data_IF_452116238975
#
_entry.id   IF_452116238975
#
_cell.length_a   1.000
_cell.length_b   1.000
_cell.length_c   1.000
_cell.angle_alpha   90.00
_cell.angle_beta   90.00
_cell.angle_gamma   90.00
#
_symmetry.space_group_name_H-M   'P 1'
#
loop_
_entity.id
_entity.type
_entity.pdbx_description
1 polymer ?
#
# COMPACT_ATOMS: atom_id res chain seq x y z
N UNK A 1 -13.76 26.28 30.89
CA UNK A 1 -13.41 26.56 29.35
C UNK A 1 -12.26 25.69 28.43
N UNK A 2 -12.73 25.12 27.75
CA UNK A 2 -11.94 24.21 27.25
C UNK A 2 -10.55 24.91 26.69
N UNK A 3 -10.02 24.38 26.63
CA UNK A 3 -8.76 24.56 26.39
C UNK A 3 -8.49 24.47 24.43
N UNK A 4 -8.00 25.88 23.64
CA UNK A 4 -8.00 25.71 22.80
C UNK A 4 -6.86 25.19 21.66
N UNK A 5 -6.86 23.17 21.98
CA UNK A 5 -5.88 22.58 21.76
C UNK A 5 -5.10 23.34 20.47
N UNK A 6 -5.22 24.15 19.44
CA UNK A 6 -4.71 24.38 18.36
C UNK A 6 -4.19 25.73 18.75
N UNK A 7 -4.05 26.38 19.70
CA UNK A 7 -3.91 27.55 20.29
C UNK A 7 -2.51 26.90 20.90
N UNK A 8 -2.83 26.46 21.92
CA UNK A 8 -1.74 25.43 22.51
C UNK A 8 -0.51 24.87 22.17
N UNK A 9 -0.89 24.37 20.79
CA UNK A 9 0.00 23.71 20.07
C UNK A 9 0.68 24.58 18.68
N UNK A 10 0.27 25.83 18.79
CA UNK A 10 0.78 27.13 17.83
C UNK A 10 1.91 27.75 19.15
N UNK A 11 0.99 27.86 20.44
CA UNK A 11 2.45 28.47 21.10
C UNK A 11 3.39 27.34 21.78
N UNK A 12 3.30 25.97 22.17
CA UNK A 12 4.21 25.06 21.84
C UNK A 12 5.49 25.54 21.25
N UNK A 13 4.68 25.27 19.29
CA UNK A 13 5.90 25.49 18.38
C UNK A 13 6.41 26.14 18.29
N UNK A 14 5.77 27.68 18.49
CA UNK A 14 6.75 29.29 18.37
C UNK A 14 7.59 29.19 19.42
N UNK A 15 7.27 28.76 21.24
CA UNK A 15 8.41 28.80 22.29
C UNK A 15 9.61 27.89 21.81
N UNK A 16 9.37 26.82 21.60
CA UNK A 16 10.22 25.83 21.49
C UNK A 16 11.72 25.77 20.50
N UNK A 17 12.66 26.22 21.30
CA UNK A 17 13.69 26.52 21.50
C UNK A 17 14.92 25.37 20.22
N UNK A 18 14.42 24.31 19.84
CA UNK A 18 14.85 23.37 19.50
C UNK A 18 14.17 23.40 18.01
N UNK A 19 12.84 23.95 17.77
CA UNK A 19 11.56 23.36 16.86
C UNK A 19 12.95 23.39 15.72
N UNK A 20 12.12 21.76 14.49
CA UNK A 20 12.77 21.51 13.57
C UNK A 20 12.10 23.25 12.23
N UNK A 21 12.60 23.15 11.57
CA UNK A 21 12.57 24.28 10.40
C UNK A 21 10.99 23.97 9.48
N UNK A 22 10.87 22.54 10.12
CA UNK A 22 9.56 22.14 9.19
C UNK A 22 8.08 23.09 10.15
N UNK A 23 8.67 22.98 11.48
CA UNK A 23 7.20 23.77 12.09
C UNK A 23 7.04 25.13 11.89
N UNK A 24 7.88 26.09 10.88
CA UNK A 24 7.70 27.46 10.56
C UNK A 24 6.52 27.50 9.14
N UNK A 25 6.48 25.97 9.00
CA UNK A 25 5.75 25.47 7.66
C UNK A 25 4.66 25.52 8.40
N UNK A 26 4.18 24.93 9.54
CA UNK A 26 3.46 24.30 9.99
C UNK A 26 2.46 25.41 11.06
N UNK A 27 3.44 25.90 11.48
CA UNK A 27 2.29 27.28 12.31
C UNK A 27 1.18 28.39 11.44
N UNK A 28 1.37 28.61 10.11
CA UNK A 28 0.47 29.30 9.63
C UNK A 28 -1.04 28.35 8.70
N UNK A 29 -0.59 27.55 8.87
CA UNK A 29 -1.81 26.30 8.45
C UNK A 29 -2.49 26.36 9.45
N UNK A 30 -1.91 25.74 11.06
CA UNK A 30 -3.22 26.13 12.30
C UNK A 30 -3.54 27.12 12.14
N UNK A 31 -3.01 27.97 12.55
CA UNK A 31 -3.58 29.64 12.27
C UNK A 31 -4.50 30.07 11.32
N UNK A 32 -4.54 29.65 10.30
CA UNK A 32 -5.48 29.65 9.19
C UNK A 32 -6.94 28.65 9.40
N UNK A 33 -6.62 27.52 9.79
CA UNK A 33 -7.16 26.35 10.68
C UNK A 33 -8.37 26.88 11.71
N UNK A 34 -7.46 27.33 12.45
CA UNK A 34 -8.26 27.81 13.65
C UNK A 34 -9.11 29.01 13.55
N UNK A 35 -8.76 30.13 12.32
CA UNK A 35 -10.00 30.92 12.33
C UNK A 35 -11.09 30.15 11.43
N UNK A 36 -10.99 29.33 10.66
CA UNK A 36 -12.21 28.47 9.56
C UNK A 36 -12.88 28.12 10.83
N UNK A 37 -12.73 27.47 12.04
CA UNK A 37 -13.19 26.80 12.60
C UNK A 37 -13.90 27.61 13.87
N UNK A 38 -13.17 28.91 13.84
CA UNK A 38 -13.83 29.64 15.50
C UNK A 38 -13.57 29.04 16.42
N UNK A 39 -14.37 29.96 17.73
CA UNK A 39 -13.87 29.93 18.79
C UNK A 39 -15.30 28.60 19.53
N UNK A 40 -16.37 27.81 18.97
CA UNK A 40 -16.91 27.53 19.41
C UNK A 40 -16.97 25.60 18.97
N UNK A 41 -15.28 25.70 18.26
CA UNK A 41 -15.41 24.07 17.47
C UNK A 41 -14.91 23.37 18.77
N UNK A 42 -15.50 21.82 18.42
CA UNK A 42 -15.19 20.74 19.82
C UNK A 42 -13.77 20.25 19.67
N UNK A 43 -13.87 19.81 20.75
CA UNK A 43 -12.07 18.83 20.90
C UNK A 43 -12.22 18.20 19.60
N UNK A 44 -13.12 17.25 19.02
CA UNK A 44 -13.03 16.24 17.95
C UNK A 44 -12.41 17.25 16.60
N UNK A 45 -12.91 18.30 16.52
CA UNK A 45 -12.98 18.88 15.06
C UNK A 45 -11.42 19.97 15.14
N UNK A 46 -11.13 20.31 16.48
CA UNK A 46 -9.79 20.68 16.72
C UNK A 46 -8.66 19.39 16.20
N UNK A 47 -8.98 18.15 16.70
CA UNK A 47 -7.93 16.71 16.49
C UNK A 47 -8.06 16.91 15.17
N UNK A 48 -8.99 16.73 14.32
CA UNK A 48 -9.10 16.45 12.61
C UNK A 48 -8.60 17.79 12.23
N UNK A 49 -8.75 18.66 12.34
CA UNK A 49 -8.05 19.74 12.16
C UNK A 49 -6.47 20.26 12.09
N UNK A 50 -6.25 19.75 13.29
CA UNK A 50 -4.33 19.04 13.57
C UNK A 50 -3.44 18.39 12.71
N UNK A 51 -4.91 17.19 12.40
CA UNK A 51 -4.57 16.17 11.82
C UNK A 51 -3.91 16.53 10.21
N UNK A 52 -5.25 16.97 9.64
CA UNK A 52 -5.42 18.03 8.37
C UNK A 52 -4.16 18.71 8.05
N UNK A 53 -3.97 19.37 9.09
CA UNK A 53 -2.54 20.52 8.93
C UNK A 53 -1.17 19.85 8.63
N UNK A 54 -1.25 18.91 9.68
CA UNK A 54 -0.09 17.69 9.63
C UNK A 54 0.26 16.58 8.59
N UNK A 55 -0.69 16.84 8.13
CA UNK A 55 -1.09 15.71 6.60
C UNK A 55 -0.38 16.43 5.30
N UNK A 56 -0.88 18.05 5.31
CA UNK A 56 -0.95 18.93 4.74
C UNK A 56 0.93 19.57 4.26
N UNK A 57 1.37 19.32 5.48
CA UNK A 57 2.63 20.00 5.43
C UNK A 57 3.87 18.83 5.39
N UNK A 58 3.51 17.34 5.90
CA UNK A 58 3.83 16.53 5.15
C UNK A 58 4.06 16.06 3.87
N UNK A 59 2.78 16.43 3.20
CA UNK A 59 2.63 16.15 1.40
C UNK A 59 3.38 17.17 1.34
N UNK A 60 3.36 18.38 1.55
CA UNK A 60 4.26 19.51 0.54
C UNK A 60 5.19 19.35 1.04
N UNK A 61 6.14 18.57 2.11
CA UNK A 61 7.43 18.69 2.08
C UNK A 61 8.11 17.40 1.17
N UNK A 62 7.41 16.49 0.62
CA UNK A 62 7.42 15.42 0.10
C UNK A 62 7.76 15.67 -1.39
N UNK A 63 6.73 17.43 -1.75
CA UNK A 63 6.46 17.79 -3.56
C UNK A 63 5.19 17.17 -3.65
N UNK A 64 4.28 16.66 -2.23
CA UNK A 64 3.08 16.51 -3.09
C UNK A 64 2.22 18.11 -2.79
N UNK A 65 1.70 18.41 -3.41
CA UNK A 65 1.03 19.54 -3.05
C UNK A 65 -0.29 19.13 -2.28
N UNK A 66 -0.62 19.47 -0.81
CA UNK A 66 -2.13 19.10 -0.88
C UNK A 66 -2.90 20.65 -0.66
N UNK A 67 -1.90 21.17 -1.66
CA UNK A 67 -3.68 22.78 -2.02
C UNK A 67 -4.53 22.11 -2.17
N UNK A 68 -5.59 22.41 -1.64
CA UNK A 68 -6.93 21.89 -1.23
C UNK A 68 -7.43 21.89 -2.99
N UNK A 69 -7.45 20.40 -3.19
CA UNK A 69 -8.23 20.38 -4.29
C UNK A 69 -9.78 20.37 -4.40
N UNK A 70 -10.55 21.24 -5.24
CA UNK A 70 -11.81 21.38 -4.63
C UNK A 70 -12.16 20.00 -4.88
N UNK A 71 -13.49 19.44 -4.45
CA UNK A 71 -14.23 18.32 -4.49
C UNK A 71 -14.28 18.18 -6.21
N UNK A 72 -15.05 19.50 -7.11
CA UNK A 72 -14.93 19.47 -8.05
C UNK A 72 -13.49 18.71 -9.27
N UNK A 73 -12.39 19.45 -8.81
CA UNK A 73 -11.51 19.15 -9.60
C UNK A 73 -10.68 17.25 -8.82
N UNK A 74 -11.46 16.96 -7.88
CA UNK A 74 -11.10 15.64 -7.91
C UNK A 74 -12.23 14.58 -8.70
N UNK A 75 -13.49 14.93 -8.65
CA UNK A 75 -14.09 14.38 -9.30
C UNK A 75 -13.58 13.96 -10.85
N UNK A 76 -13.68 15.92 -11.26
CA UNK A 76 -13.28 15.19 -12.90
C UNK A 76 -11.68 14.82 -13.24
N UNK A 77 -10.91 14.99 -12.01
CA UNK A 77 -9.63 14.00 -12.06
C UNK A 77 -10.28 12.52 -12.45
N UNK A 78 -10.75 11.51 -11.64
CA UNK A 78 -11.13 10.89 -10.82
C UNK A 78 -12.05 10.21 -12.62
N UNK A 79 -13.29 11.11 -12.70
CA UNK A 79 -13.66 10.54 -13.87
C UNK A 79 -12.99 9.95 -15.20
N UNK A 80 -11.88 11.56 -15.11
CA UNK A 80 -10.85 10.93 -16.47
C UNK A 80 -10.11 9.74 -16.57
N UNK A 81 -9.16 9.83 -15.34
CA UNK A 81 -8.58 8.25 -15.15
C UNK A 81 -9.66 6.96 -15.10
N UNK A 82 -10.42 7.24 -14.71
CA UNK A 82 -11.60 5.75 -14.25
C UNK A 82 -12.16 5.82 -15.84
N UNK A 83 -12.02 6.66 -16.70
CA UNK A 83 -12.46 6.75 -18.07
C UNK A 83 -11.25 6.19 -19.01
N UNK A 84 -10.01 6.44 -18.72
CA UNK A 84 -8.65 6.04 -19.69
C UNK A 84 -8.65 4.62 -19.28
N UNK A 85 -9.08 4.37 -18.22
CA UNK A 85 -8.60 2.72 -17.37
C UNK A 85 -9.77 2.01 -18.15
N UNK A 86 -10.63 2.23 -17.83
CA UNK A 86 -11.93 1.60 -18.61
C UNK A 86 -11.57 1.55 -20.34
N UNK A 87 -11.29 2.60 -20.56
CA UNK A 87 -11.34 2.44 -22.10
C UNK A 87 -10.42 1.54 -22.34
N UNK A 88 -9.23 1.58 -21.64
CA UNK A 88 -7.53 0.39 -21.91
C UNK A 88 -8.28 -0.70 -21.73
N UNK A 89 -9.09 -1.16 -20.68
CA UNK A 89 -9.73 -2.37 -20.71
C UNK A 89 -10.43 -3.41 -21.54
N UNK A 90 -11.20 -2.31 -22.21
CA UNK A 90 -12.44 -2.48 -23.39
C UNK A 90 -11.45 -2.97 -24.80
N UNK A 91 -10.67 -2.18 -24.97
CA UNK A 91 -9.92 -2.17 -25.94
C UNK A 91 -9.06 -3.40 -26.29
N UNK A 92 -8.62 -3.51 -24.61
CA UNK A 92 -7.65 -4.53 -24.85
C UNK A 92 -8.33 -6.30 -24.71
N UNK A 93 -9.68 -5.93 -25.11
CA UNK A 93 -11.07 -7.07 -24.59
C UNK A 93 -10.81 -7.35 -23.21
N UNK A 94 -10.29 -7.21 -22.21
CA UNK A 94 -10.83 -8.37 -21.11
C UNK A 94 -11.80 -7.34 -19.92
N UNK A 95 -11.98 -8.35 -19.11
CA UNK A 95 -13.09 -8.70 -18.47
C UNK A 95 -12.71 -8.21 -17.15
N UNK A 96 -13.10 -7.24 -16.45
CA UNK A 96 -12.79 -6.61 -15.38
C UNK A 96 -14.72 -6.40 -14.36
N UNK A 97 -14.35 -6.37 -13.08
CA UNK A 97 -14.79 -6.11 -11.92
C UNK A 97 -14.93 -4.64 -11.14
N UNK A 98 -15.63 -3.58 -11.13
CA UNK A 98 -15.32 -2.65 -10.07
C UNK A 98 -15.68 -3.36 -8.83
N UNK A 99 -14.56 -3.14 -7.64
CA UNK A 99 -14.52 -3.66 -6.47
C UNK A 99 -14.89 -2.41 -5.61
N UNK A 100 -14.71 -1.49 -5.54
CA UNK A 100 -14.78 -0.36 -4.95
C UNK A 100 -14.76 1.00 -5.57
N UNK A 101 -15.33 1.85 -5.79
CA UNK A 101 -16.26 3.14 -6.41
C UNK A 101 -16.50 3.79 -4.87
N UNK A 102 -15.43 4.97 -4.83
CA UNK A 102 -15.81 6.11 -3.69
C UNK A 102 -15.02 7.23 -4.72
N UNK A 103 -15.32 8.62 -4.03
CA UNK A 103 -14.91 9.61 -4.50
C UNK A 103 -13.79 9.80 -5.23
N UNK A 104 -12.56 9.46 -4.05
CA UNK A 104 -11.33 9.23 -4.16
C UNK A 104 -10.39 8.16 -4.04
N UNK A 105 -10.87 6.97 -4.73
CA UNK A 105 -10.75 5.76 -4.59
C UNK A 105 -11.68 4.67 -5.84
N UNK A 106 -11.19 4.46 -6.79
CA UNK A 106 -11.98 3.34 -7.53
C UNK A 106 -10.60 1.93 -8.00
N UNK A 107 -11.09 0.68 -7.60
CA UNK A 107 -10.62 -0.37 -7.87
C UNK A 107 -11.05 -1.26 -8.65
N UNK A 108 -10.72 -1.64 -9.70
CA UNK A 108 -10.82 -2.81 -10.56
C UNK A 108 -10.10 -4.29 -10.24
N UNK A 109 -11.10 -5.19 -10.43
CA UNK A 109 -10.40 -6.40 -10.45
C UNK A 109 -10.45 -7.58 -11.68
N UNK A 110 -9.40 -7.71 -12.00
CA UNK A 110 -9.51 -9.08 -13.07
C UNK A 110 -8.63 -10.15 -13.18
N UNK A 111 -9.02 -11.45 -13.76
CA UNK A 111 -8.32 -12.40 -14.08
C UNK A 111 -7.35 -12.37 -14.80
N UNK A 112 -5.92 -12.91 -14.96
CA UNK A 112 -4.63 -12.95 -16.13
C UNK A 112 -4.06 -14.24 -15.69
N UNK A 113 -4.21 -14.84 -16.72
CA UNK A 113 -3.77 -16.21 -17.11
C UNK A 113 -2.63 -15.97 -17.68
N UNK A 114 -1.27 -16.23 -17.24
CA UNK A 114 0.13 -16.52 -17.10
C UNK A 114 0.17 -17.86 -17.86
N UNK A 115 1.56 -18.16 -18.06
CA UNK A 115 2.35 -19.70 -18.24
C UNK A 115 2.58 -20.25 -16.74
N UNK A 116 2.93 -19.84 -15.64
CA UNK A 116 3.52 -19.88 -14.47
C UNK A 116 2.51 -20.25 -13.69
N UNK A 117 1.34 -19.15 -14.01
CA UNK A 117 0.25 -19.07 -12.72
C UNK A 117 -0.83 -18.22 -13.49
N UNK A 118 -2.51 -17.96 -12.92
CA UNK A 118 -2.78 -17.71 -12.81
C UNK A 118 -2.95 -16.36 -11.93
N UNK A 119 -2.85 -15.35 -12.12
CA UNK A 119 -3.18 -13.78 -11.57
C UNK A 119 -4.27 -13.36 -10.96
N UNK A 120 -4.58 -12.83 -9.54
CA UNK A 120 -5.81 -11.88 -9.94
C UNK A 120 -4.72 -10.34 -9.62
N UNK A 121 -5.42 -9.77 -10.58
CA UNK A 121 -4.98 -8.15 -11.18
C UNK A 121 -5.74 -7.12 -10.32
N UNK A 122 -4.95 -6.50 -9.74
CA UNK A 122 -5.90 -4.89 -8.99
C UNK A 122 -5.52 -3.72 -9.69
N UNK A 123 -6.74 -3.07 -9.90
CA UNK A 123 -6.15 -1.50 -10.78
C UNK A 123 -6.38 -0.43 -9.58
N UNK A 124 -6.00 0.25 -9.18
CA UNK A 124 -6.15 1.20 -8.49
C UNK A 124 -6.26 2.59 -8.64
N UNK A 125 -7.06 3.35 -8.49
CA UNK A 125 -7.05 5.17 -9.21
C UNK A 125 -7.56 5.67 -7.89
N UNK A 126 -6.32 6.65 -7.26
CA UNK A 126 -6.25 7.06 -5.98
C UNK A 126 -6.19 8.92 -6.86
N UNK A 127 -7.49 9.47 -5.88
CA UNK A 127 -7.26 10.85 -6.39
C UNK A 127 -6.31 11.61 -5.36
N UNK A 128 -5.98 10.75 -4.56
CA UNK A 128 -4.79 12.11 -3.34
C UNK A 128 -4.22 10.66 -2.51
N UNK A 129 -3.00 10.83 -2.98
CA UNK A 129 -2.26 11.52 -4.01
C UNK A 129 -2.36 10.58 -5.37
N UNK A 130 -2.27 11.79 -6.36
CA UNK A 130 -2.90 11.27 -7.70
C UNK A 130 -2.12 9.96 -8.51
N UNK A 131 -2.50 8.69 -7.88
CA UNK A 131 -1.62 7.30 -8.11
C UNK A 131 -2.48 6.65 -9.28
N UNK A 132 -1.42 5.84 -9.89
CA UNK A 132 -2.03 4.85 -10.13
C UNK A 132 -1.53 3.48 -9.19
N UNK A 133 -2.02 2.33 -9.14
CA UNK A 133 -1.54 1.10 -8.21
C UNK A 133 -2.14 0.03 -9.10
N UNK A 134 -0.72 -0.62 -9.37
CA UNK A 134 -1.72 -2.22 -10.18
C UNK A 134 -0.82 -3.14 -8.94
N UNK A 135 -1.49 -3.84 -8.57
CA UNK A 135 -1.32 -5.35 -8.00
C UNK A 135 -1.64 -6.53 -8.42
N UNK A 136 -0.63 -7.40 -8.72
CA UNK A 136 -0.52 -8.45 -9.34
C UNK A 136 -0.78 -9.36 -7.68
N UNK A 137 -1.76 -10.12 -7.43
CA UNK A 137 -2.45 -11.00 -6.56
C UNK A 137 -1.68 -12.33 -6.39
N UNK A 138 -0.74 -13.34 -5.90
CA UNK A 138 -0.10 -14.65 -6.44
C UNK A 138 -1.32 -15.56 -5.92
N UNK A 139 -1.56 -16.84 -6.66
CA UNK A 139 -2.83 -17.77 -5.97
C UNK A 139 -2.01 -18.27 -4.72
N UNK A 140 -1.95 -18.04 -4.36
CA UNK A 140 -0.80 -18.93 -2.61
C UNK A 140 -1.09 -17.65 -1.49
N UNK A 141 -1.10 -18.54 -0.66
CA UNK A 141 -1.52 -17.82 1.06
C UNK A 141 -0.27 -18.16 1.43
N UNK A 142 0.76 -17.33 2.66
CA UNK A 142 1.50 -17.44 3.15
C UNK A 142 0.49 -17.90 4.66
N UNK A 143 1.64 -18.88 5.03
CA UNK A 143 1.38 -18.77 6.56
C UNK A 143 2.45 -18.64 7.85
N UNK A 144 1.71 -17.87 9.22
CA UNK A 144 2.65 -17.39 10.14
C UNK A 144 3.86 -17.92 10.39
N UNK A 145 3.76 -19.33 10.18
CA UNK A 145 5.05 -20.19 10.08
C UNK A 145 5.96 -20.45 9.44
N UNK A 146 5.75 -19.94 8.32
CA UNK A 146 6.91 -19.39 7.24
C UNK A 146 7.40 -18.21 6.96
N UNK A 147 6.99 -16.77 7.72
CA UNK A 147 7.04 -15.65 7.71
C UNK A 147 8.56 -14.83 7.31
N UNK A 148 9.55 -15.43 8.52
CA UNK A 148 11.01 -15.27 8.32
C UNK A 148 11.68 -15.46 6.95
N UNK A 149 11.11 -16.94 6.48
CA UNK A 149 11.44 -17.58 5.50
C UNK A 149 11.33 -16.81 3.82
N UNK A 150 10.14 -16.41 3.80
CA UNK A 150 9.23 -16.18 2.58
C UNK A 150 9.90 -13.98 2.68
N UNK A 151 10.07 -13.79 4.09
CA UNK A 151 9.91 -12.55 4.09
C UNK A 151 11.29 -12.45 3.50
N UNK A 152 12.55 -13.53 3.57
CA UNK A 152 13.99 -13.31 3.22
C UNK A 152 14.05 -13.33 1.51
N UNK A 153 13.35 -14.31 1.12
CA UNK A 153 13.00 -14.97 -0.57
C UNK A 153 12.77 -13.47 -0.98
N UNK A 154 11.43 -13.02 -0.94
CA UNK A 154 11.09 -11.45 -1.02
C UNK A 154 12.21 -10.53 -1.59
N UNK A 155 12.25 -10.20 0.00
CA UNK A 155 13.81 -9.45 0.11
C UNK A 155 14.93 -9.64 -1.21
N UNK A 156 15.23 -10.78 -1.49
CA UNK A 156 16.01 -11.69 -2.61
C UNK A 156 15.52 -11.34 -3.84
N UNK A 157 14.25 -11.40 -4.05
CA UNK A 157 13.59 -11.11 -5.29
C UNK A 157 12.98 -9.59 -5.70
N UNK A 158 12.93 -8.80 -4.94
CA UNK A 158 12.97 -7.72 -4.84
C UNK A 158 14.58 -6.89 -5.19
N UNK A 159 15.62 -7.08 -4.66
CA UNK A 159 16.84 -6.58 -4.93
C UNK A 159 17.38 -6.03 -6.50
N UNK A 160 17.26 -7.34 -6.63
CA UNK A 160 17.44 -7.01 -8.56
C UNK A 160 16.37 -6.13 -9.16
N UNK A 161 15.47 -5.42 -8.94
CA UNK A 161 14.57 -5.17 -9.17
C UNK A 161 14.59 -3.26 -9.75
N UNK A 162 14.48 -3.40 -9.95
CA UNK A 162 14.30 -1.18 -10.38
C UNK A 162 12.54 -0.99 -10.16
N UNK A 163 11.83 -1.36 -10.55
CA UNK A 163 10.55 -0.70 -10.37
C UNK A 163 9.42 -1.80 -9.85
N UNK A 164 8.49 -1.54 -8.76
CA UNK A 164 7.96 -2.58 -7.80
C UNK A 164 8.66 -3.26 -7.26
N UNK A 165 7.93 -3.90 -6.41
CA UNK A 165 8.19 -4.94 -5.89
C UNK A 165 6.87 -6.13 -5.09
N UNK A 166 7.61 -7.33 -4.89
CA UNK A 166 6.70 -8.05 -4.04
C UNK A 166 6.41 -7.67 -2.31
N UNK A 167 5.66 -8.43 -2.26
CA UNK A 167 5.20 -8.13 -0.95
C UNK A 167 4.24 -8.75 0.02
N UNK A 168 4.48 -9.09 1.08
CA UNK A 168 3.30 -9.84 1.79
C UNK A 168 2.78 -9.14 2.81
N UNK A 169 1.43 -9.34 3.07
CA UNK A 169 0.83 -8.99 3.94
C UNK A 169 0.35 -9.87 4.96
N UNK A 170 0.58 -9.71 5.97
CA UNK A 170 0.57 -10.77 7.34
C UNK A 170 -0.99 -10.95 7.37
N UNK A 171 -1.56 -10.01 7.69
CA UNK A 171 -2.93 -9.87 8.32
C UNK A 171 -3.80 -11.15 7.52
N UNK A 172 -3.43 -11.67 6.13
CA UNK A 172 -4.15 -12.23 5.32
C UNK A 172 -3.73 -13.63 4.83
N UNK A 173 -2.21 -13.17 4.57
CA UNK A 173 -1.35 -14.30 4.34
C UNK A 173 -1.01 -14.22 2.39
N UNK A 174 -1.53 -13.00 1.88
CA UNK A 174 -1.71 -12.17 0.67
C UNK A 174 -0.30 -11.50 0.25
N UNK A 175 0.22 -12.29 -0.76
CA UNK A 175 1.62 -11.93 -1.50
C UNK A 175 1.47 -11.92 -2.83
N UNK A 176 1.81 -10.31 -2.96
CA UNK A 176 1.47 -9.87 -4.18
C UNK A 176 2.64 -9.13 -4.89
N UNK A 177 2.57 -8.70 -6.16
CA UNK A 177 3.61 -7.64 -6.49
C UNK A 177 2.70 -6.46 -7.17
N UNK A 178 3.92 -5.63 -6.47
CA UNK A 178 3.06 -4.13 -5.98
C UNK A 178 4.14 -3.31 -7.16
N UNK A 179 3.26 -2.34 -8.05
CA UNK A 179 3.68 -0.95 -8.67
C UNK A 179 2.39 -0.21 -8.67
N UNK A 180 3.63 1.39 -8.18
CA UNK A 180 2.72 2.65 -7.95
C UNK A 180 3.38 3.11 -8.94
N UNK A 181 2.32 4.46 -9.41
CA UNK A 181 3.10 5.65 -10.25
C UNK A 181 1.87 6.80 -10.13
N UNK A 182 2.64 7.98 -10.49
CA UNK A 182 1.90 9.03 -10.40
C UNK A 182 1.61 9.15 -11.54
N UNK A 183 -0.05 9.75 -11.29
CA UNK A 183 -0.86 9.99 -12.47
C UNK A 183 -1.26 11.76 -13.24
N UNK A 184 -0.37 12.50 -12.09
CA UNK A 184 -1.20 13.88 -12.10
C UNK A 184 -1.35 14.87 -13.08
N UNK A 185 -0.88 13.81 -14.56
CA UNK A 185 -1.34 14.62 -15.80
C UNK A 185 -2.33 13.59 -16.22
N UNK A 186 -2.95 12.90 -15.94
CA UNK A 186 -3.84 11.57 -16.05
C UNK A 186 -2.90 10.17 -16.64
N UNK A 187 -3.98 9.33 -16.98
CA UNK A 187 -3.60 8.18 -17.57
C UNK A 187 -3.45 7.69 -18.68
N UNK A 188 -2.00 7.11 -18.62
CA UNK A 188 -1.98 7.23 -20.45
C UNK A 188 -2.23 5.55 -20.48
N UNK A 189 -2.63 5.04 -21.76
CA UNK A 189 -3.05 3.60 -22.06
C UNK A 189 -2.09 2.69 -22.65
N UNK A 190 -0.87 3.66 -23.13
CA UNK A 190 0.07 3.36 -23.69
C UNK A 190 1.54 2.58 -22.41
N UNK A 191 0.92 3.34 -21.47
CA UNK A 191 2.20 3.58 -20.19
C UNK A 191 1.31 2.66 -19.15
N UNK A 192 -0.08 2.28 -19.20
CA UNK A 192 -0.70 1.51 -18.38
C UNK A 192 -0.57 -0.03 -18.57
N UNK A 193 -0.77 -0.21 -20.24
CA UNK A 193 -0.71 -1.69 -20.45
C UNK A 193 0.88 -1.79 -20.61
N UNK A 194 1.72 -0.82 -20.65
CA UNK A 194 3.33 -1.88 -20.37
C UNK A 194 3.49 -1.95 -19.12
N UNK A 195 3.11 -1.43 -18.16
CA UNK A 195 3.21 -1.36 -16.49
C UNK A 195 2.45 -2.31 -16.03
N UNK A 196 1.31 -2.57 -16.59
CA UNK A 196 0.60 -4.32 -16.04
C UNK A 196 0.51 -5.16 -16.68
N UNK A 197 1.55 -5.44 -17.86
CA UNK A 197 2.02 -6.50 -18.75
C UNK A 197 3.18 -6.73 -17.68
N UNK A 198 4.42 -5.41 -17.43
CA UNK A 198 5.56 -5.61 -16.67
C UNK A 198 5.37 -6.09 -15.19
N UNK A 199 3.96 -5.35 -14.31
CA UNK A 199 3.93 -5.83 -12.98
C UNK A 199 3.36 -7.60 -13.49
N UNK A 200 2.15 -8.13 -14.21
CA UNK A 200 2.13 -9.25 -14.20
C UNK A 200 3.10 -10.05 -14.92
N UNK A 201 4.00 -10.23 -15.29
CA UNK A 201 5.24 -10.83 -15.97
C UNK A 201 6.13 -10.98 -14.32
N UNK A 202 6.12 -9.69 -14.17
CA UNK A 202 7.51 -10.62 -12.43
C UNK A 202 6.63 -10.42 -11.73
N UNK A 203 5.14 -11.04 -11.28
CA UNK A 203 4.62 -12.06 -10.40
C UNK A 203 5.07 -13.36 -10.70
N UNK A 204 4.57 -13.49 -11.88
CA UNK A 204 4.89 -14.53 -12.62
C UNK A 204 5.97 -15.38 -12.56
N UNK A 205 6.99 -14.95 -12.89
CA UNK A 205 8.79 -15.08 -12.62
C UNK A 205 8.96 -14.73 -11.43
N UNK A 206 8.83 -14.23 -10.43
CA UNK A 206 8.76 -14.77 -8.81
C UNK A 206 8.24 -15.92 -8.15
N UNK A 207 6.96 -16.48 -8.95
CA UNK A 207 5.91 -17.04 -8.29
C UNK A 207 6.48 -18.44 -7.67
N UNK A 208 7.38 -19.01 -8.72
CA UNK A 208 7.93 -20.42 -8.36
C UNK A 208 8.65 -20.30 -7.33
N UNK A 209 9.64 -19.52 -7.24
CA UNK A 209 10.43 -19.37 -6.25
C UNK A 209 9.71 -19.19 -4.78
N UNK A 210 9.13 -17.98 -4.99
CA UNK A 210 8.04 -17.35 -3.42
C UNK A 210 7.41 -18.68 -3.28
N UNK A 211 6.23 -19.47 -3.94
CA UNK A 211 5.76 -20.48 -3.83
C UNK A 211 6.61 -21.70 -2.61
N UNK A 212 8.07 -21.85 -2.61
CA UNK A 212 8.84 -22.36 -2.20
C UNK A 212 8.54 -22.49 -0.72
N UNK A 213 8.36 -21.14 -0.26
CA UNK A 213 8.41 -20.29 0.74
C UNK A 213 6.82 -20.38 1.67
N UNK A 214 5.75 -20.65 0.92
CA UNK A 214 4.37 -20.35 1.26
C UNK A 214 4.25 -21.96 1.80
N UNK A 215 2.64 -22.20 2.76
CA UNK A 215 2.30 -23.09 2.85
C UNK A 215 1.70 -24.11 1.00
N UNK A 216 2.24 -24.92 1.70
CA UNK A 216 2.30 -26.48 1.02
C UNK A 216 3.38 -27.18 0.23
N UNK A 217 4.34 -26.36 0.89
CA UNK A 217 5.97 -26.95 0.34
C UNK A 217 5.61 -28.25 0.81
N UNK A 218 5.92 -29.09 2.37
CA UNK A 218 5.56 -29.82 2.91
C UNK A 218 3.96 -30.03 3.23
N UNK A 219 3.76 -31.53 2.37
CA UNK A 219 2.92 -32.43 3.13
C UNK A 219 2.91 -32.55 4.38
N UNK A 220 1.84 -32.49 5.34
CA UNK A 220 1.40 -32.94 6.62
C UNK A 220 2.38 -33.88 7.44
N UNK A 221 2.34 -34.61 6.08
CA UNK A 221 3.23 -36.65 6.10
C UNK A 221 4.61 -35.69 6.52
N UNK A 222 5.03 -35.08 5.45
CA UNK A 222 6.55 -35.07 5.47
C UNK A 222 6.68 -33.95 6.75
N UNK A 223 6.04 -33.39 7.01
CA UNK A 223 6.09 -31.85 8.49
C UNK A 223 6.38 -33.28 9.57
N UNK A 224 4.89 -34.24 9.55
CA UNK A 224 4.45 -35.25 10.60
C UNK A 224 6.39 -36.04 10.93
N UNK A 225 7.06 -36.54 9.85
CA UNK A 225 8.20 -37.60 9.91
C UNK A 225 9.46 -35.98 10.05
N UNK A 226 9.26 -35.29 10.22
CA UNK A 226 10.48 -34.24 10.09
C UNK A 226 10.49 -33.98 11.97
N UNK A 227 9.01 -33.90 12.31
CA UNK A 227 8.89 -33.87 14.17
C UNK A 227 9.31 -35.11 14.82
N UNK A 228 8.97 -36.20 13.86
CA UNK A 228 9.06 -37.51 15.00
C UNK A 228 10.71 -37.90 14.91
N UNK A 229 11.62 -37.30 13.48
CA UNK A 229 13.14 -37.52 13.70
C UNK A 229 13.63 -36.53 14.98
N UNK A 230 13.33 -35.32 14.85
CA UNK A 230 13.56 -34.26 15.53
C UNK A 230 13.33 -34.81 17.53
N UNK A 231 12.23 -35.51 17.58
CA UNK A 231 11.88 -36.14 19.03
C UNK A 231 12.81 -37.66 18.92
N UNK A 232 12.61 -38.30 18.18
CA UNK A 232 13.79 -39.14 18.50
C UNK A 232 15.43 -38.91 19.02
N UNK A 233 15.97 -37.85 18.24
CA UNK A 233 17.33 -36.97 18.58
C UNK A 233 17.04 -36.47 19.84
N UNK A 234 16.11 -35.63 20.09
CA UNK A 234 16.04 -34.90 21.41
C UNK A 234 16.10 -36.18 22.71
N UNK A 235 15.26 -37.05 22.40
CA UNK A 235 15.49 -38.69 23.70
C UNK A 235 16.54 -39.43 23.27
N UNK A 236 17.49 -39.13 22.30
CA UNK A 236 18.87 -40.15 22.32
C UNK A 236 19.83 -38.86 22.91
N UNK A 237 19.77 -38.29 22.79
CA UNK A 237 19.95 -37.03 23.55
C UNK A 237 20.07 -36.77 25.18
N UNK A 238 18.81 -37.21 25.84
CA UNK A 238 18.50 -37.17 27.12
C UNK A 238 18.93 -38.45 27.96
N UNK A 239 19.03 -39.20 27.25
CA UNK A 239 19.37 -41.27 27.72
C UNK A 239 21.00 -40.77 27.80
N UNK A 240 22.02 -40.09 26.92
CA UNK A 240 23.47 -40.11 27.25
C UNK A 240 24.06 -39.20 28.20
N UNK A 241 22.93 -38.47 28.76
CA UNK A 241 23.33 -37.34 30.02
C UNK A 241 23.31 -38.15 31.63
N UNK A 242 22.43 -39.05 31.59
CA UNK A 242 22.64 -40.20 33.17
C UNK A 242 23.81 -41.30 32.80
#
# INVERSE_FOLDING_TARGET
MASNKISDLIEQLKNDENRPAQADALIPLLEAKQKELGDDATEEQMDQAIQECIMAHLAGSLGMSVDGISGEETQEFMESATTAVKSFFDEEGWHYSERISKPDLVVYELGFNLQNCSLRMRVHVEAVPRVCRIDAILPITADETYDYLLCKAIAKENYPRRYGAMQYDERDGEVSYRYSYPIGHGVYKDDLKRIFLAVANSASDSYAEVKKHCVGRYKKKEINDILKRINALVSDLSDEGE
#
